data_IF_385582356388
#
_entry.id   IF_385582356388
#
_cell.length_a   1.000
_cell.length_b   1.000
_cell.length_c   1.000
_cell.angle_alpha   90.00
_cell.angle_beta   90.00
_cell.angle_gamma   90.00
#
_symmetry.space_group_name_H-M   'P 1'
#
loop_
_entity.id
_entity.type
_entity.pdbx_description
1 polymer ?
#
# COMPACT_ATOMS: atom_id res chain seq x y z
N UNK A 1 -37.60 15.43 -6.93
CA UNK A 1 -36.35 14.55 -7.74
C UNK A 1 -35.40 14.97 -6.86
N UNK A 2 -35.33 14.51 -5.26
CA UNK A 2 -34.38 15.02 -4.27
C UNK A 2 -33.19 13.61 -4.45
N UNK A 3 -33.87 12.44 -4.58
CA UNK A 3 -32.96 10.83 -4.20
C UNK A 3 -31.66 10.58 -4.78
N UNK A 4 -31.73 10.97 -6.50
CA UNK A 4 -31.10 10.81 -7.00
C UNK A 4 -29.60 11.72 -6.92
N UNK A 5 -30.10 13.03 -6.45
CA UNK A 5 -29.05 13.71 -6.46
C UNK A 5 -28.06 13.67 -4.81
N UNK A 6 -28.68 12.73 -4.02
CA UNK A 6 -27.98 12.15 -2.87
C UNK A 6 -27.18 10.93 -3.27
N UNK A 7 -27.50 10.11 -4.14
CA UNK A 7 -26.80 9.32 -4.73
C UNK A 7 -25.72 9.80 -5.65
N UNK A 8 -25.75 10.54 -6.63
CA UNK A 8 -24.53 11.28 -7.31
C UNK A 8 -23.56 12.05 -6.08
N UNK A 9 -23.69 12.95 -5.05
CA UNK A 9 -23.28 13.33 -3.76
C UNK A 9 -21.74 12.38 -3.37
N UNK A 10 -22.89 11.19 -3.09
CA UNK A 10 -22.25 10.11 -2.05
C UNK A 10 -21.16 9.49 -3.35
N UNK A 11 -21.39 8.97 -4.60
CA UNK A 11 -20.34 8.55 -5.36
C UNK A 11 -19.33 9.48 -5.56
N UNK A 12 -19.75 10.61 -5.76
CA UNK A 12 -18.79 12.03 -5.87
C UNK A 12 -18.06 11.84 -4.37
N UNK A 13 -18.03 11.97 -3.52
CA UNK A 13 -17.65 12.39 -2.09
C UNK A 13 -16.37 10.39 -2.15
N UNK A 14 -17.13 9.48 -2.50
CA UNK A 14 -16.56 8.31 -2.67
C UNK A 14 -15.11 8.73 -3.73
N UNK A 15 -15.40 8.45 -4.76
CA UNK A 15 -14.54 9.29 -5.79
C UNK A 15 -13.14 10.29 -5.37
N UNK A 16 -14.11 11.50 -4.84
CA UNK A 16 -13.05 12.11 -4.12
C UNK A 16 -11.80 11.52 -3.31
N UNK A 17 -12.85 10.61 -2.34
CA UNK A 17 -11.88 9.91 -0.89
C UNK A 17 -10.88 9.06 -1.41
N UNK A 18 -10.80 9.01 -2.96
CA UNK A 18 -10.17 7.47 -3.79
C UNK A 18 -9.19 8.24 -4.36
N UNK A 19 -9.46 9.60 -4.55
CA UNK A 19 -8.62 10.32 -5.28
C UNK A 19 -7.28 10.83 -4.06
N UNK A 20 -7.57 11.50 -3.01
CA UNK A 20 -6.87 11.72 -1.58
C UNK A 20 -6.03 10.87 -1.75
N UNK A 21 -6.89 9.42 -1.38
CA UNK A 21 -5.58 8.31 -1.21
C UNK A 21 -5.10 8.55 -1.95
N UNK A 22 -5.03 8.32 -3.26
CA UNK A 22 -3.83 7.84 -4.25
C UNK A 22 -3.17 8.65 -4.18
N UNK A 23 -3.09 10.16 -4.10
CA UNK A 23 -2.64 10.95 -3.85
C UNK A 23 -1.32 10.82 -2.74
N UNK A 24 -2.03 10.39 -1.35
CA UNK A 24 -1.20 10.39 -0.03
C UNK A 24 -0.04 8.89 -0.32
N UNK A 25 -1.01 8.00 -0.55
CA UNK A 25 -0.23 6.74 -0.90
C UNK A 25 1.13 6.96 -2.14
N UNK A 26 0.49 7.52 -3.10
CA UNK A 26 1.55 8.16 -4.16
C UNK A 26 3.00 9.12 -3.26
N UNK A 27 2.70 9.84 -2.93
CA UNK A 27 3.83 10.82 -1.83
C UNK A 27 4.37 9.90 -1.08
N UNK A 28 3.78 8.94 -0.08
CA UNK A 28 4.31 8.12 0.81
C UNK A 28 5.34 7.27 0.22
N UNK A 29 4.94 6.67 -1.30
CA UNK A 29 5.76 5.72 -2.11
C UNK A 29 7.03 6.55 -2.53
N UNK A 30 6.79 7.25 -3.19
CA UNK A 30 8.11 8.45 -3.38
C UNK A 30 8.37 8.87 -2.41
N UNK A 31 8.60 8.87 -0.99
CA UNK A 31 9.59 9.35 0.43
C UNK A 31 9.74 7.93 0.54
N UNK A 32 9.32 7.02 0.59
CA UNK A 32 10.27 5.72 0.85
C UNK A 32 11.00 5.42 -0.20
N UNK A 33 10.67 5.26 -1.53
CA UNK A 33 11.46 5.47 -2.28
C UNK A 33 13.17 6.24 -2.25
N UNK A 34 13.07 7.08 -2.30
CA UNK A 34 13.88 8.44 -2.38
C UNK A 34 14.98 8.00 -0.92
N UNK A 35 14.17 7.95 0.14
CA UNK A 35 15.12 7.04 1.40
C UNK A 35 15.18 6.30 1.50
N UNK A 36 15.09 4.99 0.45
CA UNK A 36 15.67 3.98 0.42
C UNK A 36 16.85 4.40 -0.42
N UNK A 37 16.83 4.71 -1.59
CA UNK A 37 18.02 5.17 -3.09
C UNK A 37 18.98 5.88 -1.90
N UNK A 38 18.72 6.67 -0.69
CA UNK A 38 19.76 7.60 -0.36
C UNK A 38 20.13 6.51 1.00
N UNK A 39 19.26 5.32 1.15
CA UNK A 39 20.23 4.75 2.39
C UNK A 39 21.16 3.84 1.49
N UNK A 40 20.60 3.08 0.08
CA UNK A 40 21.79 2.33 -0.46
C UNK A 40 22.75 3.01 -0.74
N UNK A 41 22.48 4.59 -1.55
CA UNK A 41 23.94 5.30 -1.65
C UNK A 41 24.95 5.75 -0.64
N UNK A 42 24.38 5.90 0.13
CA UNK A 42 25.30 6.00 1.83
C UNK A 42 26.03 5.00 2.18
N UNK A 43 25.38 3.32 1.57
CA UNK A 43 26.59 2.02 2.06
C UNK A 43 25.93 1.49 3.10
N UNK A 44 24.53 1.98 3.79
CA UNK A 44 23.72 1.93 5.15
C UNK A 44 23.04 0.46 4.51
N UNK A 45 23.01 0.34 3.75
CA UNK A 45 22.03 -0.84 2.95
C UNK A 45 22.47 -1.30 1.97
N UNK A 46 22.60 -2.53 1.47
CA UNK A 46 22.74 -3.42 0.07
C UNK A 46 21.66 -3.49 -0.50
N UNK A 47 21.56 -3.62 -1.76
CA UNK A 47 20.14 -3.87 -2.80
C UNK A 47 19.69 -5.25 -2.55
N UNK A 48 20.38 -6.31 -2.01
CA UNK A 48 20.15 -7.26 -1.64
C UNK A 48 19.46 -7.89 -0.23
N UNK A 49 20.00 -6.55 0.78
CA UNK A 49 19.31 -6.77 1.81
C UNK A 49 17.88 -6.75 1.75
N UNK A 50 17.52 -5.56 1.06
CA UNK A 50 15.98 -4.79 0.49
C UNK A 50 15.35 -5.73 0.00
N UNK A 51 15.91 -6.81 -1.17
CA UNK A 51 15.11 -7.35 -1.63
C UNK A 51 14.78 -9.30 -1.29
N UNK A 52 15.76 -9.56 -0.21
CA UNK A 52 15.73 -10.42 0.53
C UNK A 52 14.36 -9.90 1.50
N UNK A 53 14.59 -8.94 2.34
CA UNK A 53 13.51 -8.22 2.84
C UNK A 53 11.93 -8.14 2.57
N UNK A 54 12.10 -7.67 1.21
CA UNK A 54 10.82 -7.63 0.07
C UNK A 54 10.02 -8.70 0.19
N UNK A 55 10.98 -10.45 0.20
CA UNK A 55 10.72 -11.68 -0.13
C UNK A 55 10.18 -12.08 0.95
N UNK A 56 10.78 -11.79 2.37
CA UNK A 56 10.18 -12.30 3.44
C UNK A 56 9.04 -12.35 4.03
N UNK A 57 8.83 -10.66 3.50
CA UNK A 57 7.11 -10.11 4.00
C UNK A 57 6.07 -10.94 3.30
N UNK A 58 6.68 -10.88 1.71
CA UNK A 58 5.65 -11.37 0.93
C UNK A 58 5.31 -12.82 1.23
N UNK A 59 5.97 -13.31 1.54
CA UNK A 59 5.93 -14.90 2.31
C UNK A 59 5.24 -15.04 3.54
N UNK A 60 5.39 -14.13 4.33
CA UNK A 60 4.83 -13.82 5.86
C UNK A 60 3.23 -13.37 4.80
N UNK A 61 3.28 -12.31 4.28
CA UNK A 61 1.91 -12.56 3.81
C UNK A 61 0.82 -13.94 3.56
N UNK A 62 1.51 -14.10 2.69
CA UNK A 62 0.89 -15.23 1.67
C UNK A 62 0.37 -16.94 3.24
N UNK A 63 1.71 -16.71 3.82
CA UNK A 63 1.16 -17.43 5.13
C UNK A 63 0.02 -16.74 5.69
N UNK A 64 0.22 -15.57 6.38
CA UNK A 64 -1.30 -15.42 7.00
C UNK A 64 -2.15 -15.43 6.37
N UNK A 65 -2.85 -15.00 4.61
CA UNK A 65 -3.82 -15.82 4.35
C UNK A 65 -4.21 -17.03 4.04
N UNK A 66 -2.88 -17.75 3.86
CA UNK A 66 -3.57 -19.20 3.76
C UNK A 66 -4.18 -19.81 5.25
N UNK A 67 -3.30 -19.05 6.34
CA UNK A 67 -3.63 -19.36 7.57
C UNK A 67 -5.13 -18.76 7.96
N UNK A 68 -5.65 -17.64 7.15
CA UNK A 68 -7.08 -17.01 7.29
C UNK A 68 -8.04 -17.50 6.89
N UNK A 69 -7.63 -18.40 5.22
CA UNK A 69 -8.44 -19.27 4.33
C UNK A 69 -8.77 -20.77 4.90
N UNK A 70 -7.44 -21.37 5.56
CA UNK A 70 -8.45 -22.62 6.23
C UNK A 70 -8.29 -22.90 7.59
N UNK A 71 -9.22 -22.29 8.42
CA UNK A 71 -9.23 -22.04 9.58
C UNK A 71 -8.94 -23.91 10.10
N UNK A 72 -8.16 -23.73 11.31
CA UNK A 72 -7.60 -25.12 11.75
C UNK A 72 -8.86 -26.02 12.52
N UNK A 73 -8.57 -26.78 11.76
CA UNK A 73 -9.90 -27.93 12.53
C UNK A 73 -10.07 -28.06 14.19
#
# INVERSE_FOLDING_TARGET
MPRKASAALEQLNLAAKLADLKEDHYRTLLTISAVTELLIDKGLLAPEELELKVRSLDAELDELISASLHPMP
#
